data_IF_922074411531
#
_entry.id   IF_922074411531
#
_cell.length_a   1.000
_cell.length_b   1.000
_cell.length_c   1.000
_cell.angle_alpha   90.00
_cell.angle_beta   90.00
_cell.angle_gamma   90.00
#
_symmetry.space_group_name_H-M   'P 1'
#
loop_
_entity.id
_entity.type
_entity.pdbx_description
1 polymer ?
#
# COMPACT_ATOMS: atom_id res chain seq x y z
N UNK A 1 -11.83 -4.99 9.36
CA UNK A 1 -12.97 -5.87 9.30
C UNK A 1 -13.86 -6.53 7.71
N UNK A 2 -14.31 -5.36 7.31
CA UNK A 2 -14.63 -5.63 5.90
C UNK A 2 -14.34 -6.01 5.01
N UNK A 3 -12.76 -5.97 5.15
CA UNK A 3 -11.76 -6.33 4.13
C UNK A 3 -11.58 -8.15 4.50
N UNK A 4 -12.02 -8.71 5.25
CA UNK A 4 -11.52 -10.39 5.99
C UNK A 4 -12.87 -10.65 5.90
N UNK A 5 -14.23 -9.59 5.62
CA UNK A 5 -15.19 -10.50 5.37
C UNK A 5 -15.70 -10.58 3.93
N UNK A 6 -14.85 -10.22 3.00
CA UNK A 6 -15.09 -10.74 1.17
C UNK A 6 -15.28 -9.56 0.69
N UNK A 7 -15.28 -8.38 0.93
CA UNK A 7 -15.64 -7.05 0.86
C UNK A 7 -14.45 -6.23 0.54
N UNK A 8 -14.13 -6.00 -1.04
CA UNK A 8 -13.09 -5.36 -1.14
C UNK A 8 -13.27 -3.97 -1.42
N UNK A 9 -13.47 -3.44 0.03
CA UNK A 9 -13.77 -1.76 0.27
C UNK A 9 -12.04 -0.99 0.29
N UNK A 10 -11.59 0.05 0.13
CA UNK A 10 -10.39 0.50 0.31
C UNK A 10 -10.92 1.86 0.24
N UNK A 11 -10.74 3.20 1.31
CA UNK A 11 -10.94 4.27 0.97
C UNK A 11 -10.09 4.87 -0.31
N UNK A 12 -8.54 4.44 0.11
CA UNK A 12 -7.44 5.09 -1.00
C UNK A 12 -8.21 4.96 -2.05
N UNK A 13 -8.60 3.81 -2.48
CA UNK A 13 -8.76 3.69 -4.24
C UNK A 13 -10.32 4.21 -4.38
N UNK A 14 -11.30 3.97 -3.53
CA UNK A 14 -12.58 4.61 -3.98
C UNK A 14 -12.77 6.13 -4.10
N UNK A 15 -11.88 7.15 -3.34
CA UNK A 15 -12.40 8.54 -2.75
C UNK A 15 -11.21 8.66 -3.27
N UNK A 16 -9.93 8.28 -4.62
CA UNK A 16 -9.02 9.14 -5.53
C UNK A 16 -8.24 9.74 -4.01
N UNK A 17 -7.81 9.65 -2.96
CA UNK A 17 -7.41 10.18 -2.07
C UNK A 17 -5.82 10.39 -2.53
N UNK A 18 -5.66 11.79 -2.28
CA UNK A 18 -4.14 12.81 -2.72
C UNK A 18 -3.70 11.77 -3.92
N UNK A 19 -2.02 11.26 -3.94
CA UNK A 19 -2.07 10.63 -4.82
C UNK A 19 -1.83 9.03 -5.00
N UNK A 20 -2.59 8.59 -3.74
CA UNK A 20 -2.59 6.78 -3.87
C UNK A 20 -2.76 6.35 -5.27
N UNK A 21 -3.84 7.00 -6.30
CA UNK A 21 -3.94 6.16 -7.62
C UNK A 21 -2.75 6.26 -8.37
N UNK A 22 -1.53 6.74 -8.04
CA UNK A 22 -0.27 6.62 -8.95
C UNK A 22 0.60 5.46 -8.46
N UNK A 23 0.29 5.27 -7.64
CA UNK A 23 0.53 3.80 -7.06
C UNK A 23 0.84 2.68 -7.80
N UNK A 24 1.43 1.55 -8.24
CA UNK A 24 0.45 0.46 -8.61
C UNK A 24 0.26 -0.98 -7.32
N UNK A 25 -1.09 -0.96 -6.94
CA UNK A 25 -1.55 -1.75 -5.28
C UNK A 25 -2.61 -1.76 -5.52
N UNK A 26 -2.83 -3.17 -4.88
CA UNK A 26 -4.32 -4.03 -5.01
C UNK A 26 -4.95 -4.24 -3.70
N UNK A 27 -5.93 -3.98 -3.39
CA UNK A 27 -6.62 -4.27 -2.12
C UNK A 27 -6.61 -5.33 -1.29
N UNK A 28 -5.86 -5.45 -0.11
CA UNK A 28 -5.45 -6.66 0.37
C UNK A 28 -7.08 -7.28 0.93
N UNK A 29 -7.68 -8.66 0.58
CA UNK A 29 -9.12 -9.09 1.38
C UNK A 29 -8.62 -10.37 1.73
N UNK A 30 -10.04 -10.97 1.88
CA UNK A 30 -10.09 -12.31 2.44
C UNK A 30 -11.36 -12.81 2.72
N UNK A 31 -11.37 -14.10 2.60
CA UNK A 31 -13.02 -14.26 2.53
C UNK A 31 -13.50 -14.91 3.68
N UNK A 32 -12.44 -15.71 4.41
CA UNK A 32 -13.01 -16.85 5.69
C UNK A 32 -13.36 -15.71 6.70
N UNK A 33 -13.75 -14.84 6.39
CA UNK A 33 -15.05 -14.34 7.89
C UNK A 33 -14.23 -14.33 9.37
N UNK A 34 -12.83 -15.03 9.47
CA UNK A 34 -12.72 -15.50 11.05
C UNK A 34 -11.58 -14.27 11.48
N UNK A 35 -11.05 -14.75 12.39
CA UNK A 35 -9.66 -14.39 13.75
C UNK A 35 -8.65 -14.47 12.11
N UNK A 36 -7.95 -15.29 11.99
CA UNK A 36 -7.29 -15.77 10.80
C UNK A 36 -7.14 -14.68 9.72
N UNK A 37 -8.06 -14.52 9.00
CA UNK A 37 -8.64 -14.19 7.61
C UNK A 37 -8.07 -12.24 7.81
N UNK A 38 -8.27 -11.61 9.16
CA UNK A 38 -8.07 -10.51 9.91
C UNK A 38 -6.43 -10.61 9.85
N UNK A 39 -5.46 -11.41 10.32
CA UNK A 39 -4.87 -11.54 10.75
C UNK A 39 -3.90 -11.33 9.42
N UNK A 40 -4.16 -12.03 8.78
CA UNK A 40 -3.46 -12.37 7.18
C UNK A 40 -3.63 -10.90 6.39
N UNK A 41 -4.98 -10.60 6.26
CA UNK A 41 -5.49 -9.49 5.67
C UNK A 41 -3.91 -8.09 6.09
N UNK A 42 -4.16 -8.27 7.68
CA UNK A 42 -3.29 -7.11 8.11
C UNK A 42 -1.72 -7.33 7.90
N UNK A 43 -1.15 -8.86 8.01
CA UNK A 43 0.18 -9.06 7.18
C UNK A 43 0.29 -8.71 5.79
N UNK A 44 -0.80 -9.19 5.02
CA UNK A 44 -0.78 -8.67 3.59
C UNK A 44 -0.82 -6.94 3.41
N UNK A 45 -1.33 -6.21 3.75
CA UNK A 45 -1.56 -4.84 3.81
C UNK A 45 -0.11 -4.26 4.43
N UNK A 46 0.46 -4.75 5.53
CA UNK A 46 2.16 -4.26 6.04
C UNK A 46 2.86 -4.45 5.21
N UNK A 47 2.97 -5.65 4.01
CA UNK A 47 4.05 -5.96 3.27
C UNK A 47 3.62 -4.79 1.94
N UNK A 48 2.42 -4.87 1.73
CA UNK A 48 1.61 -3.97 0.33
C UNK A 48 2.29 -2.71 0.61
N UNK A 49 2.10 -2.07 1.68
CA UNK A 49 2.40 -0.59 2.51
C UNK A 49 3.93 -0.52 1.99
N UNK A 50 4.72 -1.39 2.71
CA UNK A 50 6.42 -1.41 2.00
C UNK A 50 6.93 -1.31 0.71
N UNK A 51 5.96 -1.92 -0.26
CA UNK A 51 6.04 -1.71 -1.59
C UNK A 51 5.90 -0.13 -2.15
N UNK A 52 4.66 0.12 -1.61
CA UNK A 52 4.45 1.22 -1.93
C UNK A 52 5.29 2.77 -1.23
N UNK A 53 5.74 2.53 0.16
CA UNK A 53 7.23 3.50 0.32
C UNK A 53 7.82 2.96 -0.63
N UNK A 54 8.73 2.47 -0.80
CA UNK A 54 9.56 2.14 -2.00
C UNK A 54 9.34 2.51 -3.36
N UNK A 55 8.01 2.48 -3.73
CA UNK A 55 7.42 3.02 -4.95
C UNK A 55 7.64 4.43 -4.93
N UNK A 56 7.39 4.67 -3.86
CA UNK A 56 7.19 6.84 -3.79
C UNK A 56 8.59 6.87 -3.41
N UNK A 57 9.94 6.33 -2.86
CA UNK A 57 11.21 6.82 -2.70
C UNK A 57 11.70 6.64 -4.37
N UNK A 58 11.41 6.02 -5.09
CA UNK A 58 12.00 5.70 -7.02
C UNK A 58 11.14 7.20 -7.12
N UNK A 59 10.20 7.54 -7.23
CA UNK A 59 9.24 8.86 -7.76
C UNK A 59 9.69 9.76 -6.85
N UNK A 60 10.82 10.40 -6.00
CA UNK A 60 10.63 11.48 -5.71
C UNK A 60 11.20 12.34 -6.65
N UNK A 61 10.86 13.45 -6.94
CA UNK A 61 12.00 14.28 -7.75
C UNK A 61 13.33 14.75 -6.88
N UNK A 62 14.11 14.48 -8.05
CA UNK A 62 15.60 15.41 -7.25
C UNK A 62 15.38 16.37 -6.93
N UNK A 63 15.86 17.01 -6.41
CA UNK A 63 15.27 18.45 -5.64
C UNK A 63 17.01 18.72 -5.61
N UNK A 64 17.50 20.33 -5.87
CA UNK A 64 18.16 20.68 -5.74
C UNK A 64 18.94 20.91 -4.47
N UNK A 65 18.59 20.98 -3.52
CA UNK A 65 18.41 21.20 -2.45
C UNK A 65 19.33 20.23 -1.02
N UNK A 66 19.07 18.71 -1.62
CA UNK A 66 19.70 17.68 -0.87
C UNK A 66 20.38 16.70 -2.02
N UNK A 67 21.74 16.07 -1.49
CA UNK A 67 22.02 15.26 -2.37
C UNK A 67 21.68 13.95 -1.69
N UNK A 68 20.25 13.54 -1.87
CA UNK A 68 19.37 12.68 -1.65
C UNK A 68 19.86 11.16 -3.01
N UNK A 69 21.25 10.60 -2.82
CA UNK A 69 21.40 9.60 -3.41
C UNK A 69 20.64 8.72 -2.43
N UNK A 70 19.15 8.29 -3.33
CA UNK A 70 17.98 7.62 -3.15
C UNK A 70 18.84 6.18 -3.27
N UNK A 71 19.30 5.18 -2.33
CA UNK A 71 19.59 4.14 -2.57
C UNK A 71 18.93 3.07 -2.77
N UNK A 72 18.73 2.79 -4.13
CA UNK A 72 17.92 1.96 -4.87
C UNK A 72 18.10 0.56 -3.73
N UNK A 73 17.29 0.27 -3.12
CA UNK A 73 17.53 -1.32 -2.23
C UNK A 73 17.06 -2.27 -3.49
N UNK A 74 18.12 -2.85 -4.08
CA UNK A 74 18.03 -4.11 -4.60
C UNK A 74 17.96 -5.43 -4.28
#
# INVERSE_FOLDING_TARGET
MLRASGIKLDLRNFDHYECYDKFDWEIQWQKERDSLARYLARISEMTKSIKMIQQALERIPKSPYENLEIRCFD
#
